data_IF_167049315656
#
_entry.id   IF_167049315656
#
_cell.length_a   1.000
_cell.length_b   1.000
_cell.length_c   1.000
_cell.angle_alpha   90.00
_cell.angle_beta   90.00
_cell.angle_gamma   90.00
#
_symmetry.space_group_name_H-M   'P 1'
#
loop_
_entity.id
_entity.type
_entity.pdbx_description
1 polymer ?
#
# COMPACT_ATOMS: atom_id res chain seq x y z
N UNK A 1 2.69 -14.75 -8.52
CA UNK A 1 3.70 -13.44 -8.69
C UNK A 1 3.70 -13.12 -7.23
N UNK A 2 5.07 -13.06 -6.51
CA UNK A 2 5.14 -12.50 -5.24
C UNK A 2 4.55 -11.12 -5.28
N UNK A 3 4.53 -10.09 -4.10
CA UNK A 3 4.02 -9.14 -3.97
C UNK A 3 5.19 -8.27 -3.16
N UNK A 4 4.99 -6.95 -3.93
CA UNK A 4 5.84 -6.10 -3.40
C UNK A 4 4.69 -4.54 -2.94
N UNK A 5 5.09 -4.65 -1.72
CA UNK A 5 4.02 -3.34 -1.33
C UNK A 5 5.11 -2.17 -1.10
N UNK A 6 5.06 -1.22 -1.95
CA UNK A 6 5.64 0.45 -1.68
C UNK A 6 5.16 1.64 -0.83
N UNK A 7 5.39 1.60 0.52
CA UNK A 7 4.51 2.79 1.19
C UNK A 7 4.92 4.04 1.00
N UNK A 8 4.44 5.03 0.90
CA UNK A 8 5.01 6.73 0.34
C UNK A 8 5.33 6.74 1.75
N UNK A 9 5.75 7.98 1.66
CA UNK A 9 5.62 9.01 2.99
C UNK A 9 5.25 9.57 4.09
N UNK A 10 5.41 10.37 4.62
CA UNK A 10 4.25 11.09 5.73
C UNK A 10 3.35 11.91 4.97
N UNK A 11 4.12 12.86 3.86
CA UNK A 11 3.12 14.02 3.30
C UNK A 11 3.06 13.30 1.73
N UNK A 12 3.03 12.22 1.67
CA UNK A 12 2.62 11.44 0.33
C UNK A 12 1.64 11.09 0.19
N UNK A 13 1.59 10.61 -1.19
CA UNK A 13 0.47 9.53 -1.93
C UNK A 13 1.08 8.13 -2.89
N UNK A 14 -0.50 7.27 -2.82
CA UNK A 14 0.02 6.17 -3.59
C UNK A 14 0.75 6.58 -4.54
N UNK A 15 0.88 7.63 -5.59
CA UNK A 15 1.56 7.94 -6.58
C UNK A 15 2.96 8.02 -6.84
N UNK A 16 3.48 8.47 -5.31
CA UNK A 16 4.87 9.29 -5.05
C UNK A 16 6.09 8.56 -5.99
N UNK A 17 6.07 7.00 -5.90
CA UNK A 17 6.77 6.22 -6.27
C UNK A 17 6.97 5.93 -7.85
N UNK A 18 5.72 6.39 -8.39
CA UNK A 18 5.49 6.14 -9.71
C UNK A 18 5.88 7.49 -10.28
N UNK A 19 5.61 8.79 -9.68
CA UNK A 19 6.06 9.89 -10.23
C UNK A 19 7.31 10.60 -9.28
N UNK A 20 7.44 10.67 -8.62
CA UNK A 20 8.82 11.26 -7.93
C UNK A 20 10.01 9.95 -8.03
N UNK A 21 9.66 9.10 -8.16
CA UNK A 21 10.31 7.86 -7.74
C UNK A 21 10.36 7.05 -9.13
N UNK A 22 10.91 5.96 -9.18
CA UNK A 22 10.79 5.18 -10.73
C UNK A 22 10.56 4.05 -10.06
N UNK A 23 9.76 3.59 -9.57
CA UNK A 23 8.97 2.23 -9.29
C UNK A 23 8.76 1.43 -11.07
N UNK A 24 7.99 2.15 -11.53
CA UNK A 24 7.61 1.64 -13.02
C UNK A 24 8.93 0.72 -13.55
N UNK A 25 10.25 1.84 -13.90
CA UNK A 25 11.60 1.42 -14.18
C UNK A 25 12.12 0.47 -13.35
N UNK A 26 12.21 0.65 -12.27
CA UNK A 26 13.00 -0.47 -10.86
C UNK A 26 12.08 -1.70 -11.13
N UNK A 27 10.74 -1.59 -11.48
CA UNK A 27 9.97 -3.51 -11.79
C UNK A 27 9.77 -3.86 -13.26
N UNK A 28 10.52 -3.13 -14.01
CA UNK A 28 9.76 -3.21 -15.40
C UNK A 28 10.02 -5.12 -15.91
N UNK A 29 11.26 -4.96 -15.79
CA UNK A 29 11.84 -6.79 -15.73
C UNK A 29 11.52 -7.72 -14.43
N UNK A 30 11.09 -7.42 -13.70
CA UNK A 30 10.74 -8.17 -12.10
C UNK A 30 8.96 -8.94 -12.71
N UNK A 31 8.96 -10.22 -12.48
CA UNK A 31 7.70 -10.95 -12.30
C UNK A 31 7.56 -11.22 -11.02
N UNK A 32 6.75 -9.81 -10.54
CA UNK A 32 6.23 -9.54 -9.91
C UNK A 32 4.64 -8.52 -9.67
N UNK A 33 3.94 -8.55 -8.41
CA UNK A 33 3.07 -7.25 -8.53
C UNK A 33 3.29 -6.06 -7.76
N UNK A 34 3.43 -4.77 -8.20
CA UNK A 34 3.98 -4.33 -7.34
C UNK A 34 2.92 -3.28 -7.07
N UNK A 35 1.95 -2.93 -5.50
CA UNK A 35 1.10 -2.67 -4.97
C UNK A 35 1.80 -0.91 -4.12
N UNK A 36 1.17 0.05 -4.72
CA UNK A 36 1.57 1.19 -3.65
C UNK A 36 0.06 1.38 -3.18
N UNK A 37 -0.45 1.65 -2.04
CA UNK A 37 -1.41 1.74 -1.22
C UNK A 37 -1.16 3.26 -0.60
N UNK A 38 -2.59 3.56 -0.53
CA UNK A 38 -2.28 5.07 0.24
C UNK A 38 -2.38 4.75 1.61
N UNK A 39 -1.43 5.41 2.37
CA UNK A 39 -1.82 5.48 3.80
C UNK A 39 -2.15 6.62 4.71
N UNK A 40 -2.66 7.47 3.72
CA UNK A 40 -3.03 8.99 3.97
C UNK A 40 -1.98 10.14 4.84
N UNK A 41 -2.17 11.17 5.36
CA UNK A 41 -1.26 11.77 5.57
C UNK A 41 -0.93 11.77 6.82
N UNK A 42 0.68 11.53 7.11
CA UNK A 42 1.26 11.29 8.15
C UNK A 42 0.49 10.19 9.33
N UNK A 43 -0.31 8.99 8.52
CA UNK A 43 -1.03 7.86 8.75
C UNK A 43 -0.25 6.86 9.67
N UNK A 44 1.13 6.33 9.35
CA UNK A 44 2.17 5.74 9.46
C UNK A 44 1.80 3.83 9.84
N UNK A 45 1.17 3.93 8.52
CA UNK A 45 0.21 2.58 8.00
C UNK A 45 -0.67 1.72 9.89
N UNK A 46 -0.82 2.51 11.06
CA UNK A 46 -1.16 2.00 12.00
C UNK A 46 -2.19 2.59 12.82
N UNK A 47 -3.18 1.86 13.45
CA UNK A 47 -4.64 2.30 13.90
C UNK A 47 -4.31 3.03 14.65
N UNK A 48 -5.07 4.70 14.68
CA UNK A 48 -4.77 5.61 15.59
C UNK A 48 -5.85 5.47 16.89
N UNK A 49 -5.06 5.40 17.97
CA UNK A 49 -6.10 5.45 19.18
C UNK A 49 -7.05 6.84 19.47
N UNK A 50 -6.70 7.66 18.87
CA UNK A 50 -7.59 9.10 18.87
C UNK A 50 -7.76 9.33 17.40
N UNK A 51 -8.62 8.74 16.35
CA UNK A 51 -9.02 8.64 15.34
C UNK A 51 -9.49 10.97 15.08
N UNK A 52 -8.92 11.10 14.14
CA UNK A 52 -9.80 12.73 13.62
C UNK A 52 -11.00 12.24 13.26
N UNK A 53 -11.37 13.45 13.00
CA UNK A 53 -13.10 13.67 12.13
C UNK A 53 -13.36 13.38 10.97
N UNK A 54 -12.41 13.21 10.36
CA UNK A 54 -12.77 13.10 8.31
C UNK A 54 -13.48 11.44 8.71
N UNK A 55 -12.64 10.56 8.86
CA UNK A 55 -12.74 9.08 8.82
C UNK A 55 -12.12 8.18 10.10
N UNK A 56 -12.33 7.01 10.36
CA UNK A 56 -11.80 6.37 10.93
C UNK A 56 -9.85 6.04 10.82
N UNK A 57 -9.09 6.42 11.00
CA UNK A 57 -8.25 6.12 10.75
C UNK A 57 -7.53 5.16 11.43
N UNK A 58 -7.74 3.44 10.32
CA UNK A 58 -7.32 2.31 10.80
C UNK A 58 -7.08 1.75 10.28
N UNK A 59 -5.43 2.65 9.63
CA UNK A 59 -4.09 2.15 8.33
C UNK A 59 -4.24 0.72 8.64
N UNK A 60 -3.67 0.05 9.95
CA UNK A 60 -3.24 -1.59 10.01
C UNK A 60 -4.47 -2.16 9.40
N UNK A 61 -5.34 -2.30 10.12
CA UNK A 61 -6.79 -2.93 9.26
C UNK A 61 -7.26 -2.71 8.26
N UNK A 62 -6.66 -1.57 7.42
CA UNK A 62 -7.37 -1.79 5.86
C UNK A 62 -6.14 -2.09 5.07
N UNK A 63 -4.52 -2.15 5.72
CA UNK A 63 -3.74 -3.06 4.84
C UNK A 63 -3.95 -4.38 5.19
N UNK A 64 -3.58 -4.53 6.22
CA UNK A 64 -3.29 -6.01 6.73
C UNK A 64 -4.65 -7.41 6.39
N UNK A 65 -5.75 -6.59 6.44
CA UNK A 65 -6.93 -7.21 6.73
C UNK A 65 -8.22 -7.36 5.75
N UNK A 66 -8.12 -6.01 4.74
CA UNK A 66 -8.58 -6.00 3.93
C UNK A 66 -7.91 -5.54 2.50
N UNK A 67 -6.92 -4.77 2.19
CA UNK A 67 -6.29 -4.68 1.28
C UNK A 67 -5.42 -5.94 1.04
N UNK A 68 -4.83 -6.15 1.25
CA UNK A 68 -3.37 -7.97 1.40
C UNK A 68 -4.88 -9.29 1.16
N UNK A 69 -5.73 -9.24 1.88
CA UNK A 69 -6.69 -10.07 1.17
C UNK A 69 -7.39 -10.27 0.14
N UNK A 70 -7.62 -9.18 -0.13
CA UNK A 70 -7.81 -8.48 -1.50
C UNK A 70 -7.02 -8.74 -2.90
N UNK A 71 -5.90 -8.22 -2.38
CA UNK A 71 -5.11 -8.32 -3.40
C UNK A 71 -4.77 -9.97 -3.69
N UNK A 72 -4.43 -10.64 -2.64
CA UNK A 72 -4.32 -12.36 -3.03
C UNK A 72 -5.86 -13.25 -3.25
N UNK A 73 -6.93 -12.49 -3.05
CA UNK A 73 -8.08 -13.21 -3.89
C UNK A 73 -8.51 -12.80 -5.42
N UNK A 74 -7.59 -11.75 -5.53
CA UNK A 74 -8.28 -11.05 -6.90
C UNK A 74 -6.60 -11.61 -7.66
N UNK A 75 -5.47 -11.42 -7.21
CA UNK A 75 -4.47 -11.29 -8.39
C UNK A 75 -4.03 -12.75 -8.33
N UNK A 76 -3.07 -12.99 -9.49
CA UNK A 76 -2.11 -14.25 -9.28
C UNK A 76 -0.66 -14.00 -8.23
N UNK A 77 -1.20 -14.19 -7.06
CA UNK A 77 0.10 -14.11 -5.96
C UNK A 77 0.36 -15.48 -6.07
N UNK A 78 1.56 -15.92 -5.16
CA UNK A 78 2.17 -16.72 -5.07
C UNK A 78 1.75 -17.42 -3.44
N UNK A 79 1.05 -16.22 -2.43
CA UNK A 79 0.18 -16.77 -1.25
C UNK A 79 -0.83 -17.48 -1.74
N UNK A 80 -1.35 -18.77 -1.65
CA UNK A 80 -2.59 -19.52 -1.59
C UNK A 80 -2.88 -19.78 -0.55
#
# INVERSE_FOLDING_TARGET
YPVFYLLHGAGGSEIDWTTSGIAGKACSNLSLITVMPNGGEVGFYTNWIIPGKLAPQNWRTYHMEQLVPWVDFNLRTVTK
#
